data_IF_700974028546
#
_entry.id   IF_700974028546
#
_cell.length_a   1.000
_cell.length_b   1.000
_cell.length_c   1.000
_cell.angle_alpha   90.00
_cell.angle_beta   90.00
_cell.angle_gamma   90.00
#
_symmetry.space_group_name_H-M   'P 1'
#
loop_
_entity.id
_entity.type
_entity.pdbx_description
1 polymer ?
#
# COMPACT_ATOMS: atom_id res chain seq x y z
N UNK A 1 20.31 7.73 -3.01
CA UNK A 1 19.05 9.30 -2.88
C UNK A 1 18.17 8.71 -2.36
N UNK A 2 17.49 9.08 -1.70
CA UNK A 2 16.12 9.48 -0.98
C UNK A 2 14.61 8.99 -1.95
N UNK A 3 13.99 7.82 -1.63
CA UNK A 3 13.10 7.81 -2.39
C UNK A 3 12.12 8.92 -2.48
N UNK A 4 11.59 9.22 -3.94
CA UNK A 4 10.22 10.09 -4.09
C UNK A 4 8.79 9.53 -3.86
N UNK A 5 8.32 9.78 -3.20
CA UNK A 5 6.95 9.80 -2.78
C UNK A 5 6.35 10.45 -3.33
N UNK A 6 4.94 9.45 -3.87
CA UNK A 6 4.22 10.62 -4.40
C UNK A 6 2.95 9.98 -4.25
N UNK A 7 1.72 10.85 -4.30
CA UNK A 7 0.32 10.66 -4.36
C UNK A 7 0.13 9.88 -5.46
N UNK A 8 -0.81 8.41 -5.87
CA UNK A 8 -1.49 7.83 -7.17
C UNK A 8 -2.30 8.48 -7.43
N UNK A 9 -3.57 8.62 -6.33
CA UNK A 9 -4.57 9.47 -6.85
C UNK A 9 -5.01 10.58 -7.31
N UNK A 10 -3.62 11.49 -7.42
CA UNK A 10 -3.49 12.86 -7.88
C UNK A 10 -3.26 13.03 -9.33
N UNK A 11 -2.54 11.05 -9.77
CA UNK A 11 -2.44 10.95 -10.89
C UNK A 11 -3.72 10.67 -12.02
N UNK A 12 -4.07 11.71 -13.24
CA UNK A 12 -4.24 11.37 -14.62
C UNK A 12 -4.17 9.93 -15.01
N UNK A 13 -5.44 8.95 -15.52
CA UNK A 13 -5.31 8.40 -16.45
C UNK A 13 -3.90 8.21 -17.54
N UNK A 14 -3.42 8.77 -18.44
CA UNK A 14 -2.43 8.95 -19.08
C UNK A 14 -1.39 8.56 -18.48
N UNK A 15 -1.00 9.52 -17.01
CA UNK A 15 0.23 9.21 -16.38
C UNK A 15 0.43 8.03 -15.49
N UNK A 16 -0.74 7.28 -14.95
CA UNK A 16 -0.85 6.05 -14.53
C UNK A 16 -0.31 5.14 -15.85
N UNK A 17 -0.78 5.30 -16.92
CA UNK A 17 -0.10 4.62 -18.09
C UNK A 17 0.90 4.91 -18.28
N UNK A 18 1.65 5.41 -18.21
CA UNK A 18 3.37 5.82 -18.22
C UNK A 18 4.12 5.46 -17.06
N UNK A 19 3.23 4.67 -16.33
CA UNK A 19 4.11 4.52 -14.94
C UNK A 19 4.77 2.94 -14.98
N UNK A 20 6.18 3.02 -14.99
CA UNK A 20 6.56 1.48 -14.93
C UNK A 20 6.02 0.49 -14.21
N UNK A 21 5.84 -0.82 -14.29
CA UNK A 21 5.18 -1.89 -13.90
C UNK A 21 5.55 -1.88 -13.25
N UNK A 22 7.04 -2.18 -12.81
CA UNK A 22 8.03 -2.83 -11.49
C UNK A 22 7.88 -1.65 -10.79
N UNK A 23 7.36 -0.42 -10.48
CA UNK A 23 7.34 0.40 -9.69
C UNK A 23 6.72 0.02 -8.57
N UNK A 24 7.11 0.40 -6.99
CA UNK A 24 6.45 -0.13 -5.94
C UNK A 24 5.11 0.99 -5.50
N UNK A 25 4.17 0.27 -5.12
CA UNK A 25 3.26 0.80 -4.92
C UNK A 25 2.84 -0.15 -3.61
N UNK A 26 2.47 1.33 -2.74
CA UNK A 26 2.05 0.80 -1.17
C UNK A 26 0.48 1.38 -1.06
N UNK A 27 -0.16 0.48 -0.05
CA UNK A 27 -1.18 1.28 0.23
C UNK A 27 -1.54 0.96 1.58
N UNK A 28 -1.12 2.46 2.20
CA UNK A 28 -0.98 2.80 4.00
C UNK A 28 -2.48 2.07 4.52
N UNK A 29 -2.60 0.93 5.69
CA UNK A 29 -3.23 0.88 6.31
C UNK A 29 -3.25 1.85 7.53
N UNK A 30 -4.14 3.00 7.69
CA UNK A 30 -3.88 4.09 8.13
C UNK A 30 -2.95 4.82 8.13
N UNK A 31 -2.75 5.98 9.29
CA UNK A 31 -1.92 7.25 8.89
C UNK A 31 -0.66 7.03 9.90
N UNK A 32 0.55 7.80 9.59
CA UNK A 32 1.66 7.74 10.49
C UNK A 32 3.52 6.87 10.54
N UNK A 33 3.04 6.58 9.53
CA UNK A 33 4.65 5.40 8.40
C UNK A 33 5.49 6.54 8.57
N UNK A 34 6.61 5.85 8.88
CA UNK A 34 8.06 6.43 8.62
C UNK A 34 8.33 5.77 6.96
N UNK A 35 8.20 7.08 5.77
CA UNK A 35 8.59 6.78 5.11
C UNK A 35 9.90 7.03 4.44
N UNK A 36 10.79 7.26 4.92
CA UNK A 36 12.25 6.82 5.04
C UNK A 36 12.45 5.36 5.67
N UNK A 37 12.08 4.66 6.49
CA UNK A 37 11.81 3.24 6.91
C UNK A 37 11.27 2.51 5.65
N UNK A 38 10.06 2.97 5.00
CA UNK A 38 9.55 2.51 4.10
C UNK A 38 10.83 2.15 2.78
N UNK A 39 11.39 3.11 2.37
CA UNK A 39 11.81 3.58 1.33
C UNK A 39 13.27 2.83 1.67
N UNK A 40 13.72 2.21 2.68
CA UNK A 40 14.64 1.25 3.42
C UNK A 40 14.04 -0.18 2.99
N UNK A 41 13.07 -0.55 3.42
CA UNK A 41 12.70 -1.45 3.14
C UNK A 41 12.17 -2.33 2.16
N UNK A 42 12.23 -1.09 0.94
CA UNK A 42 11.46 -1.48 -0.55
C UNK A 42 13.19 -1.06 -1.46
N UNK A 43 14.49 -1.21 -0.34
CA UNK A 43 16.07 -1.28 -1.16
C UNK A 43 15.87 0.13 -2.29
N UNK A 44 15.27 1.49 -1.27
CA UNK A 44 15.42 2.41 -1.33
C UNK A 44 14.88 2.43 -3.44
N UNK A 45 14.24 2.46 -3.90
CA UNK A 45 13.34 2.53 -4.93
C UNK A 45 13.68 4.38 -5.84
N UNK A 46 13.70 4.53 -6.92
CA UNK A 46 13.99 6.13 -6.95
C UNK A 46 12.24 6.69 -6.78
N UNK A 47 11.30 5.87 -7.13
CA UNK A 47 10.18 6.41 -6.68
C UNK A 47 8.87 5.66 -6.27
N UNK A 48 7.99 5.80 -5.18
CA UNK A 48 7.62 5.27 -4.37
C UNK A 48 6.05 6.02 -4.70
N UNK A 49 5.22 4.87 -5.03
CA UNK A 49 3.70 5.95 -5.45
C UNK A 49 2.53 4.85 -4.00
N UNK A 50 2.33 6.15 -3.74
CA UNK A 50 1.18 5.71 -2.52
C UNK A 50 -0.55 6.19 -2.78
N UNK A 51 -1.00 4.75 -2.75
CA UNK A 51 -2.09 4.84 -2.92
C UNK A 51 -3.29 5.50 -1.82
N UNK A 52 -4.09 5.39 -2.11
CA UNK A 52 -4.96 6.76 -1.00
C UNK A 52 -5.05 5.23 0.55
N UNK A 53 -4.33 6.41 1.36
CA UNK A 53 -5.01 5.37 2.77
C UNK A 53 -5.82 4.65 2.95
N UNK A 54 -6.18 3.81 3.40
CA UNK A 54 -7.32 2.98 4.24
C UNK A 54 -7.55 3.10 5.73
N UNK A 55 -8.18 4.12 5.87
CA UNK A 55 -8.02 4.52 7.55
C UNK A 55 -8.53 3.80 8.66
N UNK A 56 -9.57 2.74 8.02
CA UNK A 56 -10.03 1.75 8.72
C UNK A 56 -10.57 0.28 8.43
N UNK A 57 -11.19 -0.42 9.11
CA UNK A 57 -11.74 -1.87 8.96
C UNK A 57 -10.86 -3.06 9.32
N UNK A 58 -9.59 -2.66 10.14
CA UNK A 58 -9.23 -3.68 11.02
C UNK A 58 -9.75 -3.30 12.70
N UNK A 59 -9.37 -4.86 13.22
CA UNK A 59 -9.29 -4.54 15.00
C UNK A 59 -8.41 -3.35 15.52
N UNK A 60 -8.68 -2.26 15.91
CA UNK A 60 -8.40 -1.28 17.05
C UNK A 60 -8.61 0.21 15.75
N UNK A 61 -8.93 -0.45 14.83
CA UNK A 61 -8.69 1.37 13.66
C UNK A 61 -9.65 2.34 14.19
N UNK A 62 -10.71 1.93 14.95
CA UNK A 62 -11.84 2.81 15.58
C UNK A 62 -13.27 2.55 14.82
N UNK A 63 -12.82 1.82 13.51
CA UNK A 63 -14.31 1.42 12.75
C UNK A 63 -13.95 0.05 11.91
N UNK A 64 -14.50 -1.02 13.11
CA UNK A 64 -13.92 -2.62 12.49
C UNK A 64 -15.03 -2.98 11.87
N UNK A 65 -14.61 -3.83 10.41
CA UNK A 65 -15.44 -4.68 9.97
C UNK A 65 -14.92 -5.72 10.10
N UNK A 66 -16.28 -6.99 10.04
CA UNK A 66 -15.46 -8.31 9.89
C UNK A 66 -14.50 -8.75 9.04
N UNK A 67 -12.83 -9.27 9.55
CA UNK A 67 -11.74 -9.24 8.99
C UNK A 67 -12.01 -9.91 7.33
N UNK A 68 -13.03 -11.30 6.99
CA UNK A 68 -13.18 -11.62 5.58
C UNK A 68 -13.73 -10.38 4.86
N UNK A 69 -14.76 -9.53 5.57
CA UNK A 69 -14.98 -8.27 4.57
C UNK A 69 -14.02 -7.47 4.25
N UNK A 70 -13.43 -6.68 5.28
CA UNK A 70 -11.95 -6.39 5.18
C UNK A 70 -10.76 -6.98 3.63
N UNK A 71 -10.34 -8.13 4.20
CA UNK A 71 -9.30 -8.33 3.79
C UNK A 71 -10.24 -8.89 2.07
N UNK A 72 -11.32 -8.87 1.95
CA UNK A 72 -12.03 -8.93 0.23
C UNK A 72 -11.32 -7.71 -0.44
N UNK A 73 -11.75 -6.62 0.53
CA UNK A 73 -11.76 -4.91 -0.19
C UNK A 73 -10.42 -5.34 -0.56
N UNK A 74 -9.34 -5.86 0.62
CA UNK A 74 -7.64 -5.45 0.11
C UNK A 74 -7.66 -6.18 -1.06
N UNK A 75 -8.04 -7.38 -1.10
CA UNK A 75 -7.66 -8.30 -2.63
C UNK A 75 -8.57 -7.71 -4.22
N UNK A 76 -9.39 -7.02 -3.43
CA UNK A 76 -9.85 -6.59 -4.77
C UNK A 76 -9.27 -4.93 -5.28
N UNK A 77 -8.62 -4.50 -4.24
CA UNK A 77 -7.78 -3.01 -4.76
C UNK A 77 -6.78 -3.45 -5.36
N UNK A 78 -5.76 -4.53 -3.97
CA UNK A 78 -4.14 -4.71 -4.62
C UNK A 78 -4.37 -5.40 -6.20
N UNK A 79 -5.77 -6.93 -6.40
CA UNK A 79 -5.86 -7.10 -7.43
C UNK A 79 -5.61 -6.53 -9.10
N UNK A 80 -7.09 -5.60 -8.62
CA UNK A 80 -6.88 -4.52 -9.83
C UNK A 80 -5.85 -4.17 -10.03
N UNK A 81 -4.69 -3.76 -9.47
CA UNK A 81 -3.58 -3.24 -10.09
C UNK A 81 -2.76 -4.61 -10.69
N UNK A 82 -2.60 -5.76 -10.09
CA UNK A 82 -2.02 -6.67 -10.94
C UNK A 82 -2.66 -7.02 -11.90
N UNK A 83 -4.11 -6.76 -12.06
CA UNK A 83 -4.42 -6.82 -13.21
C UNK A 83 -4.02 -5.65 -14.32
N UNK A 84 -3.93 -4.29 -13.87
CA UNK A 84 -3.39 -3.65 -14.70
C UNK A 84 -1.79 -4.21 -14.87
N UNK A 85 -0.90 -4.88 -14.19
CA UNK A 85 -0.02 -5.13 -14.67
C UNK A 85 1.18 -4.88 -13.68
N UNK A 86 0.69 -3.94 -12.86
CA UNK A 86 1.97 -3.87 -11.75
C UNK A 86 2.42 -5.15 -11.35
N UNK A 87 3.62 -5.11 -10.65
CA UNK A 87 3.85 -6.50 -10.09
C UNK A 87 4.90 -6.12 -9.00
N UNK A 88 4.88 -4.71 -8.23
CA UNK A 88 5.69 -4.77 -7.08
C UNK A 88 4.37 -3.70 -6.02
N UNK A 89 3.01 -4.55 -5.76
CA UNK A 89 2.18 -3.85 -4.85
C UNK A 89 2.38 -4.76 -3.43
N UNK A 90 1.81 -3.35 -2.36
CA UNK A 90 1.85 -4.27 -0.88
C UNK A 90 1.00 -2.93 -0.07
N UNK A 91 0.44 -3.68 0.85
CA UNK A 91 -0.04 -3.13 1.96
C UNK A 91 0.69 -2.87 3.10
N UNK A 92 0.69 -1.87 3.17
CA UNK A 92 1.41 -0.85 4.75
C UNK A 92 0.86 -1.28 5.59
N UNK A 93 1.17 -2.10 6.71
CA UNK A 93 0.53 -2.27 7.32
C UNK A 93 1.11 -2.77 9.37
N UNK A 94 0.41 -2.32 10.27
CA UNK A 94 0.70 -2.37 11.38
C UNK A 94 1.18 -3.35 11.72
N UNK A 95 2.95 -3.05 12.83
CA UNK A 95 2.91 -4.26 13.32
C UNK A 95 2.22 -5.78 14.21
N UNK A 96 1.09 -4.65 14.80
CA UNK A 96 -0.26 -5.76 15.44
C UNK A 96 -1.32 -6.30 14.05
N UNK A 97 -1.34 -6.16 13.23
CA UNK A 97 -2.39 -6.26 12.11
C UNK A 97 -2.20 -7.57 11.20
N UNK A 98 -2.83 -8.19 11.67
CA UNK A 98 -2.50 -9.97 10.76
C UNK A 98 -3.15 -9.36 9.28
N UNK A 99 -2.87 -9.90 8.34
CA UNK A 99 -3.64 -10.59 6.92
C UNK A 99 -3.97 -11.87 6.91
N UNK A 100 -4.50 -12.17 5.65
CA UNK A 100 -4.10 -13.68 4.87
C UNK A 100 -2.92 -13.85 4.02
N UNK A 101 -2.32 -14.93 3.95
CA UNK A 101 -0.60 -15.00 3.47
C UNK A 101 -0.48 -14.35 1.68
N UNK A 102 -2.34 -14.51 1.38
CA UNK A 102 -2.06 -14.29 0.05
C UNK A 102 -2.01 -12.65 -0.44
N UNK A 103 -2.64 -11.66 1.06
CA UNK A 103 -2.40 -10.37 0.44
C UNK A 103 -1.02 -10.12 0.87
N UNK A 104 -0.24 -9.23 -0.20
CA UNK A 104 1.15 -8.88 0.02
C UNK A 104 1.24 -7.59 0.66
N UNK A 105 1.70 -8.07 1.87
CA UNK A 105 2.06 -6.68 2.77
C UNK A 105 3.58 -6.89 3.80
N UNK A 106 3.45 -5.62 3.77
CA UNK A 106 4.94 -4.99 4.19
C UNK A 106 5.12 -4.30 6.10
N UNK A 107 5.58 -5.02 6.69
CA UNK A 107 5.23 -4.22 8.20
C UNK A 107 6.15 -3.20 8.45
N UNK A 108 5.62 -2.08 9.05
CA UNK A 108 6.47 -1.09 9.42
C UNK A 108 5.93 -0.46 10.86
N UNK A 109 6.20 -0.12 11.93
CA UNK A 109 5.89 0.47 12.92
C UNK A 109 5.47 2.11 12.76
N UNK A 110 3.88 2.39 13.35
CA UNK A 110 3.69 3.75 13.13
C UNK A 110 4.62 4.47 14.20
N UNK A 111 4.83 5.49 13.76
CA UNK A 111 5.53 6.83 14.56
C UNK A 111 4.71 7.31 15.85
#
# INVERSE_FOLDING_TARGET
MPSDLFPFDELTYPEVACLPRDLPLVLPLGLGFDHTALAAHLGSPPHIGLLPSLPFGWTGSGLEVPQPVFEAVLRNLLGNLLEDGFTQISALIPDDLQLAADIPALRLPRL
#
